data_IF_531694404882
#
_entry.id   IF_531694404882
#
_cell.length_a   1.000
_cell.length_b   1.000
_cell.length_c   1.000
_cell.angle_alpha   90.00
_cell.angle_beta   90.00
_cell.angle_gamma   90.00
#
_symmetry.space_group_name_H-M   'P 1'
#
loop_
_entity.id
_entity.type
_entity.pdbx_description
1 polymer ?
#
# COMPACT_ATOMS: atom_id res chain seq x y z
N UNK A 1 -42.31 39.08 -34.56
CA UNK A 1 -41.02 39.47 -33.34
C UNK A 1 -40.85 38.40 -32.74
N UNK A 2 -39.10 38.26 -32.56
CA UNK A 2 -38.23 38.82 -33.12
C UNK A 2 -37.37 37.62 -33.02
N UNK A 3 -36.40 37.97 -34.02
CA UNK A 3 -34.81 37.93 -34.43
C UNK A 3 -34.69 36.47 -34.24
N UNK A 4 -33.89 35.39 -34.77
CA UNK A 4 -32.38 34.87 -34.78
C UNK A 4 -31.29 35.39 -34.39
N UNK A 5 -30.23 35.21 -33.60
CA UNK A 5 -28.83 35.67 -34.01
C UNK A 5 -27.93 34.23 -33.91
N UNK A 6 -26.88 34.27 -34.93
CA UNK A 6 -25.71 33.76 -34.56
C UNK A 6 -24.87 34.41 -34.22
N UNK A 7 -23.82 33.40 -33.70
CA UNK A 7 -22.76 34.19 -32.96
C UNK A 7 -21.75 32.83 -32.26
N UNK A 8 -20.77 32.55 -33.41
CA UNK A 8 -19.30 32.09 -33.45
C UNK A 8 -18.16 32.93 -32.80
N UNK A 9 -17.14 32.46 -32.11
CA UNK A 9 -16.15 32.96 -32.12
C UNK A 9 -15.41 31.69 -32.17
N UNK A 10 -14.67 31.89 -32.72
CA UNK A 10 -13.15 31.00 -32.92
C UNK A 10 -12.00 31.56 -32.48
N UNK A 11 -10.94 30.84 -32.10
CA UNK A 11 -9.97 31.57 -30.82
C UNK A 11 -8.92 30.39 -29.84
N UNK A 12 -7.90 30.60 -30.76
CA UNK A 12 -7.16 29.22 -30.75
C UNK A 12 -5.86 29.69 -29.50
N UNK A 13 -5.44 28.43 -28.98
CA UNK A 13 -4.41 28.29 -28.75
C UNK A 13 -3.40 29.49 -27.80
N UNK A 14 -2.46 28.62 -26.95
CA UNK A 14 -2.28 27.89 -25.73
C UNK A 14 -1.92 28.56 -24.28
N UNK A 15 -1.12 28.05 -23.90
CA UNK A 15 -1.57 26.56 -23.05
C UNK A 15 -1.38 25.84 -22.53
N UNK A 16 -1.47 25.00 -22.23
CA UNK A 16 -0.69 24.13 -20.75
C UNK A 16 -1.26 22.12 -21.24
N UNK A 17 -0.84 21.63 -22.10
CA UNK A 17 -0.93 20.04 -22.56
C UNK A 17 -0.19 19.67 -21.14
N UNK A 18 -1.18 19.61 -20.40
CA UNK A 18 -1.16 18.51 -19.13
C UNK A 18 -2.07 17.29 -19.27
N UNK A 19 -1.19 16.36 -19.94
CA UNK A 19 -2.12 14.58 -20.24
C UNK A 19 -3.12 14.19 -19.54
N UNK A 20 -4.22 14.84 -19.20
CA UNK A 20 -5.30 14.59 -18.90
C UNK A 20 -5.93 12.79 -19.69
N UNK A 21 -5.00 11.76 -19.07
CA UNK A 21 -5.79 10.83 -18.82
C UNK A 21 -6.59 10.13 -17.69
N UNK A 22 -8.10 11.09 -18.19
CA UNK A 22 -8.98 10.77 -17.38
C UNK A 22 -9.20 9.02 -16.84
N UNK A 23 -8.88 8.79 -15.81
CA UNK A 23 -9.11 7.36 -15.38
C UNK A 23 -10.10 6.85 -15.14
N UNK A 24 -11.75 7.33 -15.34
CA UNK A 24 -12.56 7.01 -14.38
C UNK A 24 -12.19 5.93 -13.58
N UNK A 25 -12.02 5.96 -12.09
CA UNK A 25 -11.68 4.99 -11.43
C UNK A 25 -12.83 4.08 -10.56
N UNK A 26 -13.58 3.45 -11.35
CA UNK A 26 -15.11 2.76 -10.91
C UNK A 26 -15.11 1.92 -9.39
N UNK A 27 -13.62 1.40 -9.51
CA UNK A 27 -13.55 0.70 -7.95
C UNK A 27 -12.64 1.41 -7.35
N UNK A 28 -13.25 2.35 -6.04
CA UNK A 28 -12.87 3.02 -5.30
C UNK A 28 -11.42 2.34 -4.18
N UNK A 29 -10.47 2.66 -5.08
CA UNK A 29 -9.29 2.25 -3.98
C UNK A 29 -9.01 2.24 -2.47
N UNK A 30 -8.90 1.40 -1.60
CA UNK A 30 -8.66 1.72 -0.23
C UNK A 30 -8.24 2.88 0.00
N UNK A 31 -8.50 4.11 0.47
CA UNK A 31 -7.05 5.39 0.71
C UNK A 31 -6.25 4.29 1.50
N UNK A 32 -5.00 5.06 1.35
CA UNK A 32 -3.35 4.61 2.66
C UNK A 32 -4.16 5.08 4.08
N UNK A 33 -3.96 4.36 4.95
CA UNK A 33 -3.81 4.58 5.98
C UNK A 33 -2.98 5.56 6.52
N UNK A 34 -3.19 7.03 7.36
CA UNK A 34 -2.56 7.68 8.09
C UNK A 34 -1.47 6.75 8.60
N UNK A 35 -0.31 7.01 8.57
CA UNK A 35 0.69 5.99 9.27
C UNK A 35 0.99 6.87 10.64
N UNK A 36 0.85 6.09 11.69
CA UNK A 36 1.32 6.35 12.97
C UNK A 36 1.51 5.03 13.40
N UNK A 37 2.24 5.30 15.07
CA UNK A 37 2.57 4.27 15.37
C UNK A 37 1.47 3.53 16.71
N UNK A 38 -0.03 4.24 16.76
CA UNK A 38 -1.07 4.03 17.09
C UNK A 38 -1.58 2.95 16.02
N UNK A 39 -1.99 2.86 14.91
CA UNK A 39 -2.66 2.63 13.73
C UNK A 39 -1.41 0.94 13.41
N UNK A 40 -0.29 0.74 14.23
CA UNK A 40 0.17 -0.01 13.91
C UNK A 40 -0.33 -1.11 15.03
N UNK A 41 -0.43 -0.62 16.34
CA UNK A 41 -0.29 -1.51 17.35
C UNK A 41 -1.84 -1.35 18.15
N UNK A 42 -2.71 -0.52 17.54
CA UNK A 42 -3.98 -0.70 18.45
C UNK A 42 -5.44 -0.96 16.99
N UNK A 43 -4.91 -0.32 15.91
CA UNK A 43 -5.48 -0.52 14.70
C UNK A 43 -5.42 -1.62 13.69
N UNK A 44 -4.22 -2.64 14.15
CA UNK A 44 -4.23 -3.74 13.31
C UNK A 44 -5.52 -3.87 12.23
N UNK A 45 -6.54 -4.37 12.90
CA UNK A 45 -7.49 -4.54 12.03
C UNK A 45 -7.52 -3.91 11.09
N UNK A 46 -8.00 -2.58 11.00
CA UNK A 46 -7.98 -1.58 9.93
C UNK A 46 -7.12 -1.77 8.89
N UNK A 47 -5.54 -2.02 9.42
CA UNK A 47 -4.56 -2.53 8.37
C UNK A 47 -4.34 -3.59 7.36
N UNK A 48 -4.89 -4.51 8.62
CA UNK A 48 -5.53 -5.84 7.70
C UNK A 48 -6.89 -5.76 6.81
N UNK A 49 -7.42 -4.95 7.05
CA UNK A 49 -8.75 -4.60 5.91
C UNK A 49 -8.36 -3.89 4.97
N UNK A 50 -7.03 -2.93 4.99
CA UNK A 50 -6.75 -2.27 3.89
C UNK A 50 -6.15 -3.34 2.91
N UNK A 51 -4.67 -3.81 3.62
CA UNK A 51 -4.36 -5.03 2.74
C UNK A 51 -5.34 -5.48 2.06
N UNK A 52 -5.78 -6.33 2.75
CA UNK A 52 -7.11 -7.28 2.49
C UNK A 52 -7.83 -7.23 0.90
N UNK A 53 -8.52 -5.30 1.08
CA UNK A 53 -9.30 -4.73 0.02
C UNK A 53 -7.93 -4.03 -0.90
N UNK A 54 -7.06 -3.80 -0.87
CA UNK A 54 -5.96 -3.39 -1.77
C UNK A 54 -5.44 -4.94 -3.04
N UNK A 55 -5.56 -5.76 -2.16
CA UNK A 55 -5.16 -7.07 -3.01
C UNK A 55 -6.44 -7.76 -3.91
N UNK A 56 -7.38 -7.22 -3.11
CA UNK A 56 -8.56 -7.63 -4.16
C UNK A 56 -8.97 -6.58 -4.91
N UNK A 57 -8.93 -5.75 -4.88
CA UNK A 57 -9.19 -4.19 -5.62
C UNK A 57 -8.17 -4.53 -7.42
N UNK A 58 -6.96 -5.22 -6.53
CA UNK A 58 -5.60 -5.05 -7.68
C UNK A 58 -5.14 -6.54 -8.40
N UNK A 59 -4.75 -7.14 -7.43
CA UNK A 59 -4.45 -8.73 -7.76
C UNK A 59 -4.99 -9.70 -8.32
N UNK A 60 -6.16 -10.09 -7.30
CA UNK A 60 -7.41 -11.27 -7.19
C UNK A 60 -7.70 -10.77 -8.89
N UNK A 61 -7.76 -9.90 -9.24
CA UNK A 61 -8.73 -9.48 -10.33
C UNK A 61 -8.09 -9.30 -11.76
N UNK A 62 -6.78 -8.98 -11.33
CA UNK A 62 -5.83 -9.03 -12.31
C UNK A 62 -6.06 -10.04 -13.80
N UNK A 63 -6.07 -10.95 -13.97
CA UNK A 63 -6.50 -11.39 -15.18
C UNK A 63 -7.47 -11.32 -15.80
N UNK A 64 -8.52 -10.59 -15.86
CA UNK A 64 -10.04 -10.04 -15.75
C UNK A 64 -9.41 -8.59 -16.26
N UNK A 65 -8.81 -7.41 -15.55
CA UNK A 65 -8.06 -6.12 -15.92
C UNK A 65 -7.38 -6.42 -17.02
N UNK A 66 -6.75 -7.22 -17.38
CA UNK A 66 -5.45 -7.43 -18.39
C UNK A 66 -6.26 -7.67 -19.52
N UNK A 67 -7.35 -9.00 -19.68
CA UNK A 67 -7.57 -9.17 -20.76
C UNK A 67 -9.09 -8.41 -21.06
N UNK A 68 -8.95 -7.29 -19.94
CA UNK A 68 -10.45 -6.63 -20.50
C UNK A 68 -9.61 -5.53 -21.08
N UNK A 69 -7.95 -4.74 -21.25
CA UNK A 69 -6.93 -3.96 -21.51
C UNK A 69 -6.82 -4.57 -22.64
N UNK A 70 -6.49 -5.72 -23.16
CA UNK A 70 -5.68 -6.27 -24.17
C UNK A 70 -7.37 -6.60 -25.28
N UNK A 71 -8.21 -6.79 -25.19
CA UNK A 71 -9.19 -7.04 -25.87
C UNK A 71 -10.05 -5.97 -26.29
N UNK A 72 -9.34 -5.11 -25.63
CA UNK A 72 -10.22 -3.62 -26.14
C UNK A 72 -10.48 -3.39 -27.73
N UNK A 73 -9.97 -4.24 -28.62
CA UNK A 73 -10.34 -3.98 -30.02
C UNK A 73 -11.32 -4.60 -30.08
N UNK A 74 -12.18 -5.25 -29.49
CA UNK A 74 -13.70 -5.79 -29.39
C UNK A 74 -14.74 -5.60 -28.82
N UNK A 75 -15.30 -4.52 -29.04
CA UNK A 75 -16.55 -4.32 -28.46
C UNK A 75 -16.73 -4.12 -26.70
N UNK A 76 -16.96 -3.44 -25.90
CA UNK A 76 -17.77 -2.43 -25.48
C UNK A 76 -17.17 -1.68 -24.93
N UNK A 77 -18.02 -0.62 -23.89
CA UNK A 77 -17.59 0.47 -23.11
C UNK A 77 -17.53 0.62 -21.95
N UNK A 78 -17.43 -0.84 -21.43
CA UNK A 78 -18.06 -1.48 -20.26
C UNK A 78 -16.53 -1.74 -18.80
N UNK A 79 -15.24 -1.43 -20.31
CA UNK A 79 -13.82 -1.72 -19.47
C UNK A 79 -13.80 -0.90 -18.13
N UNK A 80 -13.62 -0.99 -17.08
CA UNK A 80 -13.71 -0.54 -15.65
C UNK A 80 -11.98 0.58 -15.92
N UNK A 81 -11.18 0.23 -16.89
CA UNK A 81 -9.88 0.90 -16.83
C UNK A 81 -10.17 1.51 -18.44
N UNK A 82 -9.95 2.68 -18.26
CA UNK A 82 -10.12 3.55 -19.98
C UNK A 82 -8.27 3.95 -20.22
N UNK A 83 -7.40 2.94 -20.50
CA UNK A 83 -6.65 3.12 -21.29
C UNK A 83 -6.86 3.32 -22.80
N UNK A 84 -6.63 4.24 -23.51
CA UNK A 84 -6.65 4.27 -25.18
C UNK A 84 -5.17 3.72 -25.39
N UNK A 85 -5.07 2.57 -26.43
CA UNK A 85 -4.03 3.06 -26.69
C UNK A 85 -3.74 3.58 -27.83
N UNK A 86 -1.66 4.10 -27.85
CA UNK A 86 -1.64 4.67 -29.12
C UNK A 86 -1.69 4.50 -29.93
N UNK A 87 -1.89 4.74 -31.17
CA UNK A 87 -1.47 4.13 -32.84
C UNK A 87 -0.17 3.36 -33.05
N UNK A 88 0.65 3.13 -31.84
CA UNK A 88 1.78 3.10 -32.17
C UNK A 88 1.86 1.33 -31.77
N UNK A 89 1.76 0.45 -32.69
CA UNK A 89 1.89 -1.17 -32.47
C UNK A 89 2.94 -1.64 -31.56
N UNK A 90 3.94 -1.04 -31.17
CA UNK A 90 5.27 -1.24 -30.04
C UNK A 90 4.42 -1.41 -28.87
N UNK A 91 3.63 -0.79 -28.07
CA UNK A 91 3.73 -0.22 -26.74
C UNK A 91 2.69 -1.23 -26.17
N UNK A 92 2.90 -2.00 -25.24
CA UNK A 92 1.94 -2.92 -24.66
C UNK A 92 1.70 -1.82 -23.57
N UNK A 93 -0.06 -2.16 -23.60
CA UNK A 93 -1.03 -1.40 -22.56
C UNK A 93 -0.58 -1.92 -21.27
N UNK A 94 0.03 -2.83 -20.70
CA UNK A 94 0.46 -3.28 -19.80
C UNK A 94 0.96 -2.27 -19.26
N UNK A 95 2.19 -1.63 -19.99
CA UNK A 95 3.33 -0.91 -19.17
C UNK A 95 2.53 0.52 -18.30
N UNK A 96 1.44 1.20 -18.96
CA UNK A 96 0.72 2.48 -18.34
C UNK A 96 -0.03 1.76 -17.39
N UNK A 97 -1.26 0.50 -17.67
CA UNK A 97 -1.47 0.04 -16.55
C UNK A 97 -0.68 -0.60 -15.40
N UNK A 98 0.57 -0.59 -15.30
CA UNK A 98 1.40 -1.08 -14.66
C UNK A 98 2.03 -0.09 -14.00
N UNK A 99 2.36 1.10 -14.19
CA UNK A 99 2.78 2.61 -14.12
C UNK A 99 1.89 3.55 -13.23
N UNK A 100 0.65 3.23 -13.42
CA UNK A 100 -0.20 3.99 -13.28
C UNK A 100 -1.26 3.25 -11.95
N UNK A 101 -1.46 1.98 -12.05
CA UNK A 101 -2.43 1.19 -11.09
C UNK A 101 -1.52 0.66 -9.92
N UNK A 102 -0.82 -0.53 -10.73
CA UNK A 102 0.01 -1.30 -9.75
C UNK A 102 1.26 -1.14 -8.98
N UNK A 103 1.92 -0.17 -9.82
CA UNK A 103 3.96 -0.16 -8.76
C UNK A 103 2.49 1.47 -7.95
N UNK A 104 1.59 2.21 -7.73
CA UNK A 104 1.39 2.78 -6.49
C UNK A 104 0.97 1.88 -5.55
N UNK A 105 0.10 1.32 -5.93
CA UNK A 105 -0.66 0.24 -4.81
C UNK A 105 -0.13 -0.47 -4.41
N UNK A 106 1.38 -1.59 -4.67
CA UNK A 106 2.11 -2.09 -4.28
C UNK A 106 2.97 -1.23 -3.23
N UNK A 107 3.42 -0.29 -3.69
CA UNK A 107 4.24 0.58 -2.83
C UNK A 107 3.06 0.95 -1.68
N UNK A 108 2.41 1.48 -1.57
CA UNK A 108 1.03 2.02 -0.51
C UNK A 108 1.41 0.91 -0.03
N UNK A 109 1.27 -0.60 -0.19
CA UNK A 109 1.30 -2.19 0.87
C UNK A 109 2.33 -2.15 1.22
N UNK A 110 3.25 -2.07 0.51
CA UNK A 110 4.51 -2.02 1.31
C UNK A 110 5.43 -1.05 2.11
N UNK A 111 4.87 -0.17 1.89
CA UNK A 111 5.18 0.99 2.76
C UNK A 111 4.69 0.82 4.32
N UNK A 112 3.40 0.43 4.04
CA UNK A 112 2.50 0.39 5.44
C UNK A 112 3.76 -0.71 6.03
N UNK A 113 3.46 -1.92 5.31
CA UNK A 113 4.06 -3.25 6.05
C UNK A 113 5.51 -2.61 6.89
N UNK A 114 6.23 -2.22 6.24
CA UNK A 114 7.37 -1.64 6.66
C UNK A 114 7.56 -0.88 7.67
N UNK A 115 6.51 -0.05 7.53
CA UNK A 115 6.48 1.06 8.69
C UNK A 115 6.05 0.46 10.36
N UNK A 116 5.13 -0.44 9.85
CA UNK A 116 4.76 -1.38 11.25
C UNK A 116 5.59 -2.22 11.79
N UNK A 117 6.71 -2.72 10.86
CA UNK A 117 7.79 -3.63 11.50
C UNK A 117 8.59 -2.69 11.98
N UNK A 118 9.06 -1.88 11.55
CA UNK A 118 10.29 -0.76 12.18
C UNK A 118 9.58 -0.08 13.72
N UNK A 119 8.21 0.31 13.74
CA UNK A 119 7.97 0.62 15.02
C UNK A 119 7.89 -0.50 16.12
N UNK A 120 7.85 -2.09 15.57
CA UNK A 120 7.60 -2.84 16.71
C UNK A 120 8.86 -3.17 17.19
N UNK A 121 9.74 -3.39 15.84
CA UNK A 121 11.20 -3.48 16.03
C UNK A 121 12.14 -2.39 17.01
N UNK A 122 11.46 -1.30 16.88
CA UNK A 122 12.28 0.00 17.71
C UNK A 122 11.07 -0.66 19.42
N UNK A 123 10.15 -1.27 19.08
CA UNK A 123 9.28 -0.94 20.71
C UNK A 123 10.28 -2.58 21.34
N UNK A 124 10.47 -3.90 20.71
CA UNK A 124 11.03 -4.72 21.30
C UNK A 124 12.34 -4.85 21.37
N UNK A 125 13.14 -3.55 20.62
CA UNK A 125 14.33 -3.36 21.00
C UNK A 125 14.53 -2.40 22.47
N UNK A 126 13.80 -1.81 22.67
CA UNK A 126 13.59 -1.04 23.75
C UNK A 126 13.97 0.65 23.43
N UNK A 127 13.48 1.22 22.04
CA UNK A 127 14.14 2.33 22.09
C UNK A 127 12.73 3.03 22.14
N UNK A 128 11.58 2.40 21.86
CA UNK A 128 10.51 3.04 22.13
C UNK A 128 9.74 2.57 22.92
N UNK A 129 8.65 3.59 23.46
CA UNK A 129 8.03 3.54 25.08
C UNK A 129 7.03 2.15 25.36
N UNK A 130 6.52 1.35 25.86
CA UNK A 130 5.84 0.11 26.11
C UNK A 130 4.98 0.92 26.78
N UNK A 131 3.52 0.29 26.75
CA UNK A 131 2.71 0.66 27.72
C UNK A 131 2.51 -0.85 28.78
N UNK A 132 3.66 -0.29 29.80
CA UNK A 132 4.05 -1.71 30.20
C UNK A 132 4.03 -1.29 31.60
N UNK A 133 3.60 -0.12 32.05
CA UNK A 133 3.49 0.55 33.03
C UNK A 133 5.51 0.80 33.28
N UNK A 134 6.03 0.54 32.60
CA UNK A 134 7.19 0.95 33.01
C UNK A 134 8.41 0.30 33.14
N UNK A 135 7.73 -1.07 33.27
CA UNK A 135 8.74 -1.89 34.20
C UNK A 135 9.70 -2.70 33.34
N UNK A 136 9.71 -2.21 32.04
CA UNK A 136 10.95 -2.44 30.93
C UNK A 136 12.05 -1.32 31.68
N UNK A 137 11.85 -0.60 31.86
CA UNK A 137 12.73 0.21 32.52
C UNK A 137 13.68 0.70 33.44
N UNK A 138 12.90 -0.13 34.66
CA UNK A 138 13.13 -0.42 36.32
C UNK A 138 14.35 -1.00 36.29
N UNK A 139 15.50 -0.93 37.15
CA UNK A 139 16.82 -1.35 37.30
C UNK A 139 16.34 -2.41 38.25
N UNK A 140 17.05 -3.36 37.96
CA UNK A 140 17.20 -4.87 38.77
C UNK A 140 17.31 -3.94 40.71
N UNK A 141 17.63 -2.98 40.94
CA UNK A 141 17.66 -2.08 42.57
C UNK A 141 16.04 -2.11 42.79
N UNK A 142 15.58 -1.19 41.78
CA UNK A 142 14.40 -0.48 42.16
C UNK A 142 13.34 -1.82 42.15
N UNK A 143 13.66 -2.67 41.19
CA UNK A 143 12.56 -4.07 40.81
C UNK A 143 12.10 -4.96 42.36
N UNK A 144 13.68 -4.88 43.22
CA UNK A 144 14.02 -5.39 44.53
C UNK A 144 13.31 -4.83 45.32
N UNK A 145 13.75 -3.30 45.31
CA UNK A 145 13.14 -2.48 46.19
C UNK A 145 11.46 -2.60 46.36
N UNK A 146 10.75 -2.66 44.99
CA UNK A 146 9.12 -2.59 44.97
C UNK A 146 8.70 -3.88 45.76
N UNK A 147 9.40 -4.70 45.08
CA UNK A 147 9.37 -6.24 45.78
C UNK A 147 9.35 -6.46 47.10
N UNK A 148 10.41 -5.59 47.91
CA UNK A 148 10.64 -5.41 49.50
C UNK A 148 9.37 -4.40 50.15
N UNK A 149 8.67 -3.73 49.37
CA UNK A 149 7.66 -3.00 49.72
C UNK A 149 6.02 -3.55 49.33
N UNK A 150 5.72 -3.81 48.53
CA UNK A 150 5.11 -4.49 47.99
C UNK A 150 4.84 -5.18 47.32
N UNK A 151 4.63 -7.04 47.27
CA UNK A 151 5.36 -8.06 46.70
C UNK A 151 3.83 -7.94 45.51
N UNK A 152 2.77 -7.19 45.97
CA UNK A 152 1.31 -7.33 44.97
C UNK A 152 1.98 -6.67 43.43
N UNK A 153 2.02 -5.28 44.00
CA UNK A 153 2.92 -4.48 42.81
C UNK A 153 3.90 -4.40 42.30
N UNK A 154 4.56 -5.12 42.54
CA UNK A 154 5.61 -5.92 41.64
C UNK A 154 4.86 -7.13 40.36
N UNK A 155 4.42 -8.17 41.26
CA UNK A 155 3.69 -9.15 40.43
C UNK A 155 2.54 -8.32 39.22
N UNK A 156 1.63 -7.16 39.57
CA UNK A 156 0.91 -6.86 38.71
C UNK A 156 1.35 -5.69 37.91
N UNK A 157 2.89 -5.22 37.84
CA UNK A 157 4.05 -4.89 36.77
C UNK A 157 4.10 -5.96 36.13
N UNK A 158 4.92 -6.88 36.23
CA UNK A 158 4.85 -8.31 36.14
C UNK A 158 4.59 -8.60 34.68
N UNK A 159 2.90 -8.74 35.35
CA UNK A 159 1.84 -9.59 34.50
C UNK A 159 1.61 -8.18 33.30
N UNK A 160 1.46 -7.14 33.80
CA UNK A 160 1.37 -5.99 32.98
C UNK A 160 2.06 -6.23 31.52
N UNK A 161 3.67 -6.25 32.15
CA UNK A 161 5.09 -6.39 31.18
C UNK A 161 4.45 -7.26 30.27
N UNK A 162 4.54 -8.60 30.84
CA UNK A 162 4.20 -9.77 29.71
C UNK A 162 3.31 -10.42 29.27
N UNK A 163 2.36 -9.16 29.46
CA UNK A 163 0.72 -9.01 28.36
C UNK A 163 1.06 -8.25 27.24
N UNK A 164 1.81 -6.75 27.82
CA UNK A 164 2.26 -6.45 26.93
C UNK A 164 3.19 -6.82 25.75
N UNK A 165 4.29 -7.28 26.16
CA UNK A 165 4.87 -7.73 25.46
C UNK A 165 4.73 -9.15 24.32
N UNK A 166 4.01 -9.76 25.20
CA UNK A 166 3.23 -11.24 24.11
C UNK A 166 2.23 -11.04 23.14
N UNK A 167 1.10 -9.71 23.50
CA UNK A 167 0.72 -8.77 22.08
C UNK A 167 1.73 -8.31 21.30
N UNK A 168 2.73 -7.34 21.65
CA UNK A 168 3.91 -7.01 20.36
C UNK A 168 4.25 -7.99 19.69
N UNK A 169 4.55 -9.75 20.61
CA UNK A 169 5.14 -10.36 19.43
C UNK A 169 4.17 -11.17 19.11
N UNK A 170 2.81 -10.93 19.03
CA UNK A 170 1.89 -11.58 18.05
C UNK A 170 1.69 -10.74 16.86
N UNK A 171 1.95 -9.29 17.38
CA UNK A 171 1.82 -8.44 16.34
C UNK A 171 2.98 -8.36 15.12
N UNK A 172 4.41 -8.34 15.36
CA UNK A 172 5.73 -8.89 15.00
C UNK A 172 5.12 -10.02 13.85
N UNK A 173 4.70 -10.96 14.79
CA UNK A 173 4.56 -12.25 13.95
C UNK A 173 3.71 -12.04 12.50
N UNK A 174 2.73 -11.36 12.67
CA UNK A 174 1.53 -11.07 12.09
C UNK A 174 2.23 -9.88 10.88
N UNK A 175 2.89 -8.87 10.97
CA UNK A 175 3.71 -8.49 9.43
C UNK A 175 4.79 -8.64 9.50
N UNK A 176 5.19 -9.76 9.97
CA UNK A 176 6.37 -10.54 9.66
C UNK A 176 5.87 -12.26 8.20
N UNK A 177 4.41 -12.17 8.70
CA UNK A 177 3.54 -13.10 7.36
C UNK A 177 3.15 -11.83 6.39
N UNK A 178 2.66 -10.78 6.61
CA UNK A 178 1.99 -10.13 5.89
C UNK A 178 3.55 -9.88 4.69
N UNK A 179 4.29 -9.43 5.41
CA UNK A 179 5.92 -9.44 4.61
C UNK A 179 6.06 -10.41 3.43
N UNK A 180 5.81 -11.67 3.92
CA UNK A 180 5.63 -12.87 2.75
C UNK A 180 4.74 -13.15 2.63
N UNK A 181 3.47 -12.66 2.38
CA UNK A 181 2.15 -12.47 1.51
C UNK A 181 2.61 -11.51 0.55
N UNK A 182 3.07 -10.47 0.87
CA UNK A 182 3.06 -9.37 -0.20
C UNK A 182 4.28 -10.04 -1.05
N UNK A 183 5.12 -10.64 -0.53
CA UNK A 183 6.38 -10.93 -1.77
C UNK A 183 5.65 -12.31 -2.62
N UNK A 184 4.65 -12.93 -1.87
CA UNK A 184 4.43 -13.71 -2.75
C UNK A 184 2.97 -13.57 -3.48
N UNK A 185 2.43 -12.87 -3.34
CA UNK A 185 1.12 -12.12 -4.22
C UNK A 185 2.12 -11.24 -5.01
N UNK A 186 2.74 -10.38 -5.01
CA UNK A 186 3.84 -9.46 -5.87
C UNK A 186 4.08 -10.40 -6.97
N UNK A 187 4.98 -11.10 -6.51
CA UNK A 187 6.00 -11.93 -7.23
C UNK A 187 4.52 -13.13 -7.91
N UNK A 188 3.34 -13.45 -7.95
CA UNK A 188 2.28 -14.46 -8.43
C UNK A 188 1.46 -13.72 -9.77
N UNK A 189 1.20 -11.92 -9.02
CA UNK A 189 0.90 -10.94 -10.05
C UNK A 189 1.83 -10.81 -11.15
N UNK A 190 3.46 -10.28 -11.13
CA UNK A 190 4.61 -10.32 -12.25
C UNK A 190 4.33 -11.46 -13.17
N UNK A 191 4.26 -12.97 -12.58
CA UNK A 191 4.33 -13.81 -13.38
C UNK A 191 2.90 -13.76 -14.43
N UNK A 192 1.65 -13.33 -13.59
CA UNK A 192 0.61 -13.19 -14.62
C UNK A 192 0.74 -12.03 -15.65
N UNK A 193 1.05 -11.32 -14.73
CA UNK A 193 2.03 -10.03 -16.34
C UNK A 193 2.36 -10.41 -17.44
N UNK A 194 3.49 -10.89 -17.02
CA UNK A 194 4.40 -11.60 -17.86
C UNK A 194 3.60 -12.60 -18.82
N UNK A 195 2.90 -13.51 -18.32
CA UNK A 195 2.25 -14.31 -19.37
C UNK A 195 1.36 -13.91 -20.17
N UNK A 196 0.65 -12.94 -19.56
CA UNK A 196 -0.63 -12.22 -20.24
C UNK A 196 -0.13 -11.55 -21.48
N UNK A 197 0.53 -10.63 -21.09
CA UNK A 197 1.12 -8.94 -22.07
C UNK A 197 2.32 -9.42 -23.02
N UNK A 198 3.03 -10.27 -22.62
CA UNK A 198 3.95 -11.06 -23.31
C UNK A 198 5.34 -10.37 -23.20
N UNK A 199 5.92 -9.76 -21.98
CA UNK A 199 6.89 -8.67 -21.73
C UNK A 199 8.18 -9.16 -22.29
N UNK A 200 8.47 -9.56 -23.26
CA UNK A 200 9.76 -10.45 -23.50
C UNK A 200 10.77 -10.01 -22.56
N UNK A 201 11.07 -8.42 -22.42
CA UNK A 201 12.45 -8.48 -21.66
C UNK A 201 12.16 -7.68 -20.67
N UNK A 202 11.23 -7.41 -20.21
CA UNK A 202 10.52 -6.03 -19.55
C UNK A 202 10.44 -6.66 -17.94
N UNK A 203 11.20 -6.01 -16.91
CA UNK A 203 11.53 -6.43 -15.78
C UNK A 203 10.77 -5.79 -15.17
N UNK A 204 9.86 -6.43 -14.93
CA UNK A 204 8.37 -5.27 -13.82
C UNK A 204 8.70 -5.38 -11.87
N UNK A 205 9.76 -6.34 -11.88
CA UNK A 205 10.20 -6.36 -10.37
C UNK A 205 11.43 -4.97 -10.47
N UNK A 206 12.27 -5.03 -11.29
CA UNK A 206 13.52 -4.09 -11.18
C UNK A 206 13.04 -2.42 -11.62
N UNK A 207 11.52 -2.29 -12.64
CA UNK A 207 11.29 -1.26 -12.40
C UNK A 207 10.17 -0.83 -10.99
N UNK A 208 9.57 -1.72 -10.49
CA UNK A 208 8.81 -1.50 -9.13
C UNK A 208 9.97 -1.13 -8.46
N UNK A 209 11.35 -1.90 -8.30
CA UNK A 209 12.18 -1.02 -7.08
C UNK A 209 12.45 0.47 -7.45
N UNK A 210 12.84 0.58 -9.07
CA UNK A 210 13.23 1.79 -9.15
C UNK A 210 12.10 2.83 -8.82
N UNK A 211 11.14 2.39 -8.78
CA UNK A 211 9.69 3.19 -9.08
C UNK A 211 9.27 3.55 -7.44
N UNK A 212 9.59 2.77 -6.40
CA UNK A 212 9.79 2.43 -4.90
C UNK A 212 10.88 3.92 -4.71
N UNK A 213 11.94 3.53 -5.30
CA UNK A 213 13.53 4.35 -4.66
C UNK A 213 13.05 6.11 -5.49
N UNK A 214 12.26 5.93 -6.67
CA UNK A 214 11.94 7.49 -7.14
C UNK A 214 11.28 8.43 -6.59
N UNK A 215 10.15 7.81 -5.93
CA UNK A 215 9.48 8.45 -5.01
C UNK A 215 9.40 8.60 -3.55
N UNK A 216 10.66 8.43 -3.31
CA UNK A 216 10.88 8.59 -1.65
C UNK A 216 11.40 9.63 -1.65
N UNK A 217 11.70 10.49 -2.79
CA UNK A 217 12.40 11.54 -3.02
C UNK A 217 11.51 12.81 -3.01
N UNK A 218 10.57 12.76 -3.14
CA UNK A 218 9.61 13.58 -3.72
C UNK A 218 8.82 14.56 -2.24
N UNK A 219 9.37 14.49 -1.17
CA UNK A 219 8.80 14.96 -0.10
C UNK A 219 10.06 15.86 0.65
N UNK A 220 10.38 16.79 -0.10
CA UNK A 220 10.84 18.44 0.78
C UNK A 220 9.95 19.40 0.48
#
# INVERSE_FOLDING_TARGET
MYSSSSGGNDGTDSDMISSRLDIDFIKSLPPKPALSRKVCLEDSKSLQNFLKLSRAATDDNLRSDLNSILNRNEVNKTSIFKFSRSDKEDESACIPFLQLVIYPEWKKRVDVIKYCQGEIDDILSGNAVMDDGGFSKLTPEEKNNILRIDPYTYKDLEQKYLRANAKNMELKNFYDNEDKVETIVSRRSIQLMNDICQLGSFDVAGNFLKYASSSTNGKQ
#
